data_IF_312935573620
#
_entry.id   IF_312935573620
#
_cell.length_a   1.000
_cell.length_b   1.000
_cell.length_c   1.000
_cell.angle_alpha   90.00
_cell.angle_beta   90.00
_cell.angle_gamma   90.00
#
_symmetry.space_group_name_H-M   'P 1'
#
loop_
_entity.id
_entity.type
_entity.pdbx_description
1 polymer ?
#
# COMPACT_ATOMS: atom_id res chain seq x y z
N UNK A 1 -39.24 -3.23 2.85
CA UNK A 1 -38.29 -2.86 3.12
C UNK A 1 -37.12 -3.61 2.58
N UNK A 2 -37.03 -2.21 1.39
CA UNK A 2 -35.79 -2.23 0.17
C UNK A 2 -34.11 -2.33 1.46
N UNK A 3 -33.85 -3.08 1.25
CA UNK A 3 -32.42 -3.42 1.77
C UNK A 3 -31.68 -2.89 0.76
N UNK A 4 -30.65 -1.92 0.37
CA UNK A 4 -30.48 -1.53 -0.57
C UNK A 4 -28.96 -2.18 0.09
N UNK A 5 -27.91 -2.54 -0.49
CA UNK A 5 -26.44 -3.36 -0.08
C UNK A 5 -25.94 -1.93 0.59
N UNK A 6 -25.18 -2.11 1.77
CA UNK A 6 -24.95 -0.86 2.12
C UNK A 6 -23.29 -0.27 1.42
N UNK A 7 -23.25 1.01 0.91
CA UNK A 7 -21.47 1.42 0.02
C UNK A 7 -20.66 0.41 0.36
N UNK A 8 -20.32 0.26 2.12
CA UNK A 8 -19.29 -0.39 2.46
C UNK A 8 -19.17 -2.19 2.24
N UNK A 9 -20.69 -2.29 1.68
CA UNK A 9 -20.48 -4.28 1.47
C UNK A 9 -20.08 -3.62 -0.27
N UNK A 10 -19.72 -2.73 -0.85
CA UNK A 10 -20.05 -2.85 -2.31
C UNK A 10 -18.69 -2.19 -2.51
N UNK A 11 -17.76 -1.73 -1.25
CA UNK A 11 -16.39 -1.18 -1.33
C UNK A 11 -15.36 -2.35 -0.77
N UNK A 12 -15.90 -3.24 0.33
CA UNK A 12 -15.42 -4.58 0.47
C UNK A 12 -15.81 -5.77 -0.36
N UNK A 13 -16.77 -5.66 -1.20
CA UNK A 13 -16.79 -7.05 -2.43
C UNK A 13 -15.83 -6.24 -3.62
N UNK A 14 -16.04 -5.21 -3.81
CA UNK A 14 -14.80 -5.05 -5.02
C UNK A 14 -13.57 -4.98 -4.35
N UNK A 15 -13.30 -4.67 -3.31
CA UNK A 15 -11.78 -4.52 -2.75
C UNK A 15 -11.60 -6.22 -3.39
N UNK A 16 -11.89 -6.80 -2.27
CA UNK A 16 -11.65 -8.78 -2.52
C UNK A 16 -11.89 -9.02 -3.91
N UNK A 17 -12.59 -8.54 -4.84
CA UNK A 17 -12.30 -8.70 -5.93
C UNK A 17 -11.39 -8.33 -6.81
N UNK A 18 -11.05 -7.08 -6.55
CA UNK A 18 -10.27 -6.10 -7.40
C UNK A 18 -8.67 -6.37 -6.87
N UNK A 19 -8.70 -7.13 -5.47
CA UNK A 19 -7.11 -7.64 -4.92
C UNK A 19 -6.91 -9.06 -5.88
N UNK A 20 -7.85 -9.76 -5.97
CA UNK A 20 -7.76 -11.60 -6.49
C UNK A 20 -8.02 -11.18 -8.69
N UNK A 21 -8.54 -10.04 -8.67
CA UNK A 21 -8.47 -9.67 -10.15
C UNK A 21 -6.49 -9.17 -10.22
N UNK A 22 -6.36 -8.32 -9.48
CA UNK A 22 -5.06 -7.61 -9.51
C UNK A 22 -3.64 -8.77 -9.18
N UNK A 23 -4.11 -10.04 -8.55
CA UNK A 23 -3.29 -11.03 -8.71
C UNK A 23 -3.14 -12.30 -8.82
N UNK A 24 -4.16 -12.55 -9.43
CA UNK A 24 -4.36 -13.88 -10.21
C UNK A 24 -4.94 -13.95 -12.15
N UNK A 25 -5.27 -12.43 -11.99
CA UNK A 25 -5.38 -12.17 -13.40
C UNK A 25 -5.69 -10.55 -14.01
N UNK A 26 -4.05 -10.32 -13.92
CA UNK A 26 -3.58 -9.19 -14.24
C UNK A 26 -3.92 -8.97 -16.12
N UNK A 27 -3.96 -7.36 -16.36
CA UNK A 27 -3.94 -7.08 -17.74
C UNK A 27 -2.65 -7.28 -18.14
N UNK A 28 -1.77 -7.21 -17.72
CA UNK A 28 -0.69 -7.21 -18.32
C UNK A 28 0.28 -8.51 -16.78
N UNK A 29 1.21 -9.89 -17.08
CA UNK A 29 1.55 -10.30 -16.44
C UNK A 29 3.33 -9.55 -16.89
N UNK A 30 3.49 -9.04 -17.14
CA UNK A 30 4.94 -8.83 -17.48
C UNK A 30 5.28 -7.96 -16.63
N UNK A 31 6.50 -7.98 -15.83
CA UNK A 31 6.85 -6.91 -14.34
C UNK A 31 7.05 -5.96 -14.68
N UNK A 32 7.38 -5.49 -15.59
CA UNK A 32 7.62 -4.01 -16.04
C UNK A 32 6.27 -3.39 -15.93
N UNK A 33 5.13 -4.06 -16.76
CA UNK A 33 3.85 -3.36 -17.30
C UNK A 33 2.96 -3.96 -15.80
N UNK A 34 3.21 -4.53 -15.22
CA UNK A 34 2.18 -5.25 -14.10
C UNK A 34 1.84 -3.95 -13.20
N UNK A 35 2.68 -3.02 -13.08
CA UNK A 35 1.98 -1.33 -12.40
C UNK A 35 0.83 -1.01 -13.17
N UNK A 36 0.49 -1.21 -14.60
CA UNK A 36 -0.57 -0.79 -15.09
C UNK A 36 -1.84 -1.81 -15.17
N UNK A 37 -1.68 -2.86 -14.61
CA UNK A 37 -2.89 -3.63 -13.99
C UNK A 37 -3.09 -3.23 -12.57
N UNK A 38 -1.78 -2.97 -11.74
CA UNK A 38 -2.32 -2.53 -10.54
C UNK A 38 -2.91 -1.17 -10.25
N UNK A 39 -2.50 0.12 -11.36
CA UNK A 39 -3.63 1.50 -11.54
C UNK A 39 -4.85 0.95 -11.79
N UNK A 40 -4.76 -0.21 -13.16
CA UNK A 40 -6.33 -0.36 -13.26
C UNK A 40 -7.13 -0.47 -12.24
N UNK A 41 -6.79 -1.97 -11.90
CA UNK A 41 -7.72 -2.95 -10.44
C UNK A 41 -7.72 -1.88 -9.28
N UNK A 42 -6.49 -1.27 -8.89
CA UNK A 42 -6.44 -0.33 -7.42
C UNK A 42 -6.13 1.13 -7.61
N UNK A 43 -6.58 1.59 -8.36
CA UNK A 43 -6.74 2.69 -8.24
C UNK A 43 -7.93 3.33 -9.37
N UNK A 44 -8.16 3.03 -10.64
CA UNK A 44 -9.22 3.60 -11.81
C UNK A 44 -10.05 2.86 -11.29
N UNK A 45 -10.39 1.67 -11.21
CA UNK A 45 -11.66 1.31 -11.19
C UNK A 45 -12.18 1.40 -9.78
N UNK A 46 -11.42 1.66 -8.49
CA UNK A 46 -11.94 2.48 -7.26
C UNK A 46 -12.24 3.94 -7.42
N UNK A 47 -11.65 5.02 -8.07
CA UNK A 47 -12.30 6.13 -8.10
C UNK A 47 -13.85 6.02 -9.05
N UNK A 48 -13.78 4.82 -10.17
CA UNK A 48 -14.84 5.09 -11.00
C UNK A 48 -16.05 4.59 -9.78
N UNK A 49 -15.58 3.50 -8.69
CA UNK A 49 -16.60 2.92 -7.38
C UNK A 49 -16.73 4.54 -6.88
N UNK A 50 -16.30 5.13 -6.47
CA UNK A 50 -16.37 6.34 -5.45
C UNK A 50 -17.15 7.38 -6.60
N UNK A 51 -16.92 7.72 -7.60
CA UNK A 51 -17.57 8.61 -8.81
C UNK A 51 -19.07 8.01 -9.09
N UNK A 52 -19.31 6.98 -9.12
CA UNK A 52 -20.61 6.28 -9.81
C UNK A 52 -21.93 6.80 -8.41
N UNK A 53 -21.42 6.34 -7.25
CA UNK A 53 -22.43 6.45 -6.35
C UNK A 53 -22.45 8.22 -5.67
N UNK A 54 -21.34 8.91 -6.47
CA UNK A 54 -21.74 10.29 -6.04
C UNK A 54 -20.66 10.90 -4.74
N UNK A 55 -19.55 9.87 -4.47
CA UNK A 55 -19.12 10.04 -3.20
C UNK A 55 -17.58 10.73 -3.66
N UNK A 56 -17.02 12.29 -2.21
CA UNK A 56 -16.20 13.05 -2.77
C UNK A 56 -15.13 12.02 -2.69
N UNK A 57 -13.85 12.26 -3.51
CA UNK A 57 -12.36 12.04 -3.08
C UNK A 57 -11.51 12.35 -1.87
N UNK A 58 -12.21 13.56 -1.00
CA UNK A 58 -11.42 13.77 -0.03
C UNK A 58 -11.99 12.91 1.24
N UNK A 59 -13.47 11.91 0.90
CA UNK A 59 -13.21 11.48 2.48
C UNK A 59 -12.51 9.86 2.19
N UNK A 60 -11.72 9.42 1.05
CA UNK A 60 -10.83 8.67 0.79
C UNK A 60 -9.41 9.05 0.53
N UNK A 61 -9.11 10.46 1.67
CA UNK A 61 -7.95 10.26 1.68
C UNK A 61 -7.11 11.66 1.02
N UNK A 62 -8.21 11.68 -0.34
CA UNK A 62 -7.47 12.69 -1.36
C UNK A 62 -7.44 14.22 -0.27
N UNK A 63 -6.82 14.29 0.33
CA UNK A 63 -6.45 15.70 1.16
C UNK A 63 -4.84 16.11 1.14
N UNK A 64 -5.32 17.47 0.34
CA UNK A 64 -3.44 18.06 0.36
C UNK A 64 -3.42 18.85 1.54
N UNK A 65 -3.95 19.20 2.16
CA UNK A 65 -3.80 19.52 3.53
C UNK A 65 -3.87 18.65 4.17
N UNK A 66 -2.16 17.67 5.23
CA UNK A 66 -2.34 17.11 6.08
C UNK A 66 -1.46 17.62 7.18
N UNK A 67 -1.57 17.43 8.34
CA UNK A 67 -0.75 17.95 9.22
C UNK A 67 -0.08 16.58 10.12
N UNK A 68 0.84 16.24 9.90
CA UNK A 68 1.96 15.31 10.58
C UNK A 68 1.59 15.04 11.64
N UNK A 69 1.35 14.27 12.57
CA UNK A 69 0.06 13.87 13.65
C UNK A 69 1.27 13.69 14.80
N UNK A 70 2.62 13.02 14.86
CA UNK A 70 3.37 12.61 15.71
C UNK A 70 4.41 13.73 16.54
N UNK A 71 5.07 13.66 16.99
CA UNK A 71 6.09 14.42 17.18
C UNK A 71 7.43 14.31 17.19
N UNK A 72 8.12 14.76 17.11
CA UNK A 72 9.50 14.48 15.99
C UNK A 72 10.38 13.66 16.59
N UNK A 73 10.64 13.82 17.93
CA UNK A 73 11.08 12.27 18.71
C UNK A 73 10.37 10.71 17.93
N UNK A 74 9.02 10.90 18.21
CA UNK A 74 8.48 9.65 18.20
C UNK A 74 9.25 8.93 16.82
N UNK A 75 8.32 9.91 15.50
CA UNK A 75 8.95 10.23 14.17
C UNK A 75 10.17 9.59 13.96
N UNK A 76 11.82 10.59 14.61
CA UNK A 76 12.79 10.05 14.78
C UNK A 76 12.99 8.56 15.27
N UNK A 77 12.66 7.65 16.00
CA UNK A 77 12.93 6.83 16.96
C UNK A 77 12.15 5.44 15.95
N UNK A 78 10.77 6.46 15.81
CA UNK A 78 10.12 5.25 14.86
C UNK A 78 10.75 5.09 13.39
N UNK A 79 11.15 5.92 12.56
CA UNK A 79 12.30 5.91 11.62
C UNK A 79 13.27 5.38 11.85
N UNK A 80 14.24 5.60 12.60
CA UNK A 80 15.64 4.53 12.92
C UNK A 80 15.09 3.14 13.61
N UNK A 81 14.43 2.97 13.92
CA UNK A 81 13.64 1.52 14.15
C UNK A 81 13.50 0.78 12.92
N UNK A 82 12.90 0.89 12.27
CA UNK A 82 12.35 0.58 10.86
C UNK A 82 13.49 0.71 9.82
N UNK A 83 14.31 1.46 10.20
CA UNK A 83 15.84 1.93 9.37
C UNK A 83 16.57 0.29 9.58
N UNK A 84 16.75 -0.03 10.64
CA UNK A 84 17.44 -0.75 11.60
C UNK A 84 16.96 -2.20 11.03
N UNK A 85 15.55 -2.33 10.64
CA UNK A 85 14.91 -3.64 10.66
C UNK A 85 15.38 -3.63 9.26
N UNK A 86 15.08 -2.89 8.23
CA UNK A 86 15.80 -2.49 6.35
C UNK A 86 16.75 -3.38 6.61
N UNK A 87 18.23 -2.78 7.43
CA UNK A 87 19.29 -3.03 7.48
C UNK A 87 19.04 -4.30 8.20
N UNK A 88 18.94 -5.04 8.92
CA UNK A 88 19.09 -6.29 9.52
C UNK A 88 18.26 -7.63 7.70
N UNK A 89 17.09 -6.96 7.82
CA UNK A 89 16.11 -7.63 6.28
C UNK A 89 17.42 -7.82 5.03
N UNK A 90 17.78 -6.68 4.96
CA UNK A 90 18.55 -6.81 3.56
C UNK A 90 20.02 -7.45 3.83
N UNK A 91 20.70 -7.60 4.87
CA UNK A 91 21.73 -9.01 5.36
C UNK A 91 21.08 -10.56 4.95
N UNK A 92 19.35 -10.59 5.22
CA UNK A 92 19.34 -11.79 5.50
C UNK A 92 19.22 -12.71 3.53
N UNK A 93 19.69 -14.10 3.62
CA UNK A 93 19.97 -14.43 1.93
C UNK A 93 18.19 -14.20 1.30
N UNK A 94 17.28 -14.91 2.22
CA UNK A 94 15.88 -14.68 1.49
C UNK A 94 15.52 -13.40 1.57
N UNK A 95 15.81 -12.12 1.82
CA UNK A 95 15.43 -10.93 1.09
C UNK A 95 15.94 -10.80 -0.28
N UNK A 96 17.50 -10.77 -0.13
CA UNK A 96 18.78 -10.69 -1.39
C UNK A 96 17.67 -11.44 -2.48
N UNK A 97 17.49 -12.74 -2.11
CA UNK A 97 17.53 -13.49 -3.85
C UNK A 97 16.29 -13.32 -3.59
N UNK A 98 15.22 -12.64 -2.91
CA UNK A 98 13.71 -12.62 -3.29
C UNK A 98 13.32 -10.90 -4.56
N UNK A 99 14.64 -10.41 -3.61
CA UNK A 99 14.60 -8.96 -4.14
C UNK A 99 15.14 -8.63 -4.90
N UNK A 100 16.54 -9.48 -5.24
CA UNK A 100 17.43 -9.21 -6.68
C UNK A 100 17.00 -9.85 -7.68
N UNK A 101 16.27 -11.17 -7.89
CA UNK A 101 15.29 -12.06 -8.66
C UNK A 101 14.49 -10.90 -9.14
N UNK A 102 13.74 -9.88 -8.93
CA UNK A 102 12.81 -9.05 -9.24
C UNK A 102 13.40 -7.35 -9.18
N UNK A 103 14.81 -7.73 -9.67
CA UNK A 103 15.04 -6.01 -9.94
C UNK A 103 16.16 -6.40 -11.07
N UNK A 104 15.05 -5.12 -11.90
CA UNK A 104 15.60 -5.27 -13.33
C UNK A 104 17.66 -4.82 -13.25
N UNK A 105 18.51 -6.03 -13.54
CA UNK A 105 20.22 -5.12 -13.83
C UNK A 105 19.74 -3.74 -14.41
N UNK A 106 19.81 -2.88 -13.97
CA UNK A 106 19.50 -1.38 -14.35
C UNK A 106 20.64 -0.36 -13.98
N UNK A 107 20.72 0.73 -14.30
CA UNK A 107 21.91 1.66 -13.73
C UNK A 107 21.56 3.15 -14.33
N UNK A 108 22.29 4.02 -13.91
CA UNK A 108 21.99 5.49 -13.92
C UNK A 108 20.29 5.82 -14.07
N UNK A 109 20.16 6.40 -15.28
CA UNK A 109 18.61 6.66 -15.48
C UNK A 109 17.28 5.57 -15.23
N UNK A 110 18.11 4.65 -15.77
CA UNK A 110 17.03 3.03 -15.86
C UNK A 110 16.45 3.00 -14.31
N UNK A 111 17.73 3.44 -13.49
CA UNK A 111 17.10 2.46 -12.32
C UNK A 111 16.27 3.23 -11.62
N UNK A 112 16.79 4.94 -11.97
CA UNK A 112 15.92 6.08 -11.56
C UNK A 112 14.35 5.84 -12.29
N UNK A 113 14.24 5.93 -13.15
CA UNK A 113 12.97 5.29 -13.93
C UNK A 113 12.10 4.14 -13.36
N UNK A 114 13.14 3.02 -12.57
CA UNK A 114 12.29 1.54 -12.32
C UNK A 114 11.85 2.50 -11.04
N UNK A 115 12.37 2.88 -10.09
CA UNK A 115 12.24 3.42 -8.78
C UNK A 115 10.82 4.62 -8.80
N UNK A 116 10.53 5.68 -10.09
CA UNK A 116 9.59 6.09 -9.98
C UNK A 116 8.13 4.97 -10.74
N UNK A 117 8.48 4.46 -11.55
CA UNK A 117 7.22 3.11 -11.67
C UNK A 117 6.78 2.14 -10.43
N UNK A 118 7.67 1.94 -9.78
CA UNK A 118 7.91 1.03 -8.94
C UNK A 118 6.37 2.09 -7.55
N UNK A 119 7.01 3.33 -7.27
CA UNK A 119 6.49 4.54 -6.82
C UNK A 119 4.99 4.56 -7.02
N UNK A 120 4.35 4.27 -8.74
CA UNK A 120 3.42 4.46 -9.13
C UNK A 120 2.54 3.39 -8.71
N UNK A 121 3.21 2.02 -8.54
CA UNK A 121 2.30 0.89 -7.87
C UNK A 121 2.27 0.88 -6.42
N UNK A 122 3.60 1.53 -5.94
CA UNK A 122 2.72 2.22 -4.46
C UNK A 122 1.79 3.05 -4.02
N UNK A 123 1.74 4.05 -5.13
CA UNK A 123 0.92 4.77 -4.70
C UNK A 123 -0.65 4.54 -4.84
N UNK A 124 -1.13 3.57 -6.25
CA UNK A 124 -1.93 2.59 -6.59
C UNK A 124 -2.41 1.49 -5.10
N UNK A 125 -1.21 1.00 -4.52
CA UNK A 125 -1.48 0.14 -3.47
C UNK A 125 -2.13 0.96 -2.19
N UNK A 126 -1.70 2.29 -1.49
CA UNK A 126 -1.31 2.83 -0.51
C UNK A 126 -2.84 3.62 -0.69
N UNK A 127 -3.14 4.15 -1.94
CA UNK A 127 -4.75 4.41 -2.14
C UNK A 127 -5.44 3.25 -2.05
N UNK A 128 -5.37 2.24 -2.90
CA UNK A 128 -6.37 1.18 -2.20
C UNK A 128 -6.73 0.62 -0.87
N UNK A 129 -5.41 0.35 -0.06
CA UNK A 129 -5.53 -0.07 1.02
C UNK A 129 -6.07 1.22 2.23
N UNK A 130 -5.54 2.07 2.23
CA UNK A 130 -5.87 3.09 3.02
C UNK A 130 -7.01 4.34 2.78
N UNK A 131 -6.90 4.80 1.25
CA UNK A 131 -8.00 5.39 1.01
C UNK A 131 -9.09 4.27 0.93
N UNK A 132 -9.43 3.22 -0.32
CA UNK A 132 -10.41 2.89 -0.71
C UNK A 132 -11.65 2.10 0.28
N UNK A 133 -10.25 0.78 0.72
CA UNK A 133 -10.83 0.41 1.56
C UNK A 133 -10.70 0.64 3.12
N UNK A 134 -9.62 1.17 3.82
CA UNK A 134 -9.64 1.80 5.22
C UNK A 134 -10.76 2.98 5.55
N UNK A 135 -10.66 4.28 4.57
CA UNK A 135 -11.61 5.17 4.85
C UNK A 135 -13.45 4.92 3.77
N UNK A 136 -13.40 3.92 3.30
CA UNK A 136 -14.31 3.34 2.57
C UNK A 136 -15.58 2.61 3.81
N UNK A 137 -14.37 1.96 4.63
CA UNK A 137 -14.54 1.09 5.65
C UNK A 137 -14.97 1.64 7.04
N UNK A 138 -14.55 2.85 7.31
CA UNK A 138 -14.43 2.99 8.48
C UNK A 138 -16.03 3.75 9.22
N UNK A 139 -16.54 4.49 7.81
CA UNK A 139 -17.95 4.71 8.49
C UNK A 139 -18.83 4.38 9.31
N UNK A 140 -18.84 2.64 8.84
CA UNK A 140 -19.91 2.02 9.25
C UNK A 140 -18.78 0.61 10.63
N UNK A 141 -18.04 0.14 10.35
CA UNK A 141 -17.38 -0.29 11.21
C UNK A 141 -16.42 -0.21 11.94
N UNK A 142 -16.44 1.49 11.75
CA UNK A 142 -15.01 1.89 12.68
C UNK A 142 -13.86 1.66 12.78
N UNK A 143 -13.25 1.13 14.05
CA UNK A 143 -12.22 0.60 14.60
C UNK A 143 -12.24 -0.95 14.17
N UNK A 144 -13.40 -1.68 13.71
CA UNK A 144 -13.15 -3.04 12.73
C UNK A 144 -12.87 -2.73 11.29
N UNK A 145 -12.51 -1.83 10.61
CA UNK A 145 -12.47 -1.21 9.60
C UNK A 145 -10.81 -1.68 9.54
N UNK A 146 -9.96 -1.49 10.66
CA UNK A 146 -8.38 -1.75 10.64
C UNK A 146 -8.36 -3.40 10.69
N UNK A 147 -8.88 -3.93 11.07
CA UNK A 147 -8.95 -5.63 11.12
C UNK A 147 -9.00 -5.96 9.83
N UNK A 148 -10.08 -5.44 9.12
CA UNK A 148 -11.01 -5.96 7.77
C UNK A 148 -9.33 -5.51 6.62
N UNK A 149 -9.12 -4.32 6.73
CA UNK A 149 -7.75 -3.84 6.14
C UNK A 149 -6.52 -4.78 6.26
N UNK A 150 -6.29 -5.10 7.77
CA UNK A 150 -5.27 -5.59 7.79
C UNK A 150 -4.96 -6.95 7.58
N UNK A 151 -6.01 -7.29 7.27
CA UNK A 151 -6.27 -9.21 7.32
C UNK A 151 -5.67 -9.05 5.48
N UNK A 152 -6.14 -8.28 4.44
CA UNK A 152 -6.18 -8.17 3.49
C UNK A 152 -5.22 -7.81 3.41
N UNK A 153 -4.59 -6.75 3.58
CA UNK A 153 -3.08 -6.20 3.12
C UNK A 153 -2.17 -6.99 3.54
N UNK A 154 -1.85 -7.54 4.85
CA UNK A 154 -0.97 -8.90 5.46
C UNK A 154 -1.57 -9.95 4.53
N UNK A 155 -2.77 -10.25 3.91
CA UNK A 155 -2.85 -11.70 2.80
C UNK A 155 -2.17 -11.59 1.83
N UNK A 156 -1.99 -10.31 1.57
CA UNK A 156 -0.91 -10.12 0.07
C UNK A 156 0.44 -10.04 -0.24
N UNK A 157 0.66 -10.38 1.19
CA UNK A 157 2.30 -10.41 1.55
C UNK A 157 2.99 -11.80 1.55
N UNK A 158 1.55 -13.08 1.30
CA UNK A 158 2.12 -14.19 1.70
C UNK A 158 2.68 -14.92 0.93
N UNK A 159 3.28 -14.55 0.05
CA UNK A 159 4.00 -14.95 -1.34
C UNK A 159 5.88 -13.91 -1.20
N UNK A 160 5.43 -13.47 0.34
CA UNK A 160 7.19 -12.66 0.52
C UNK A 160 7.88 -13.16 1.12
N UNK A 161 9.26 -12.77 1.61
CA UNK A 161 9.85 -13.36 2.64
C UNK A 161 9.38 -13.81 4.04
N UNK A 162 9.08 -14.72 4.70
CA UNK A 162 8.09 -15.13 5.89
C UNK A 162 8.16 -13.83 6.88
N UNK A 163 9.33 -13.31 6.96
CA UNK A 163 9.72 -12.02 8.12
C UNK A 163 8.88 -10.74 7.70
N UNK A 164 9.43 -10.39 6.40
CA UNK A 164 8.50 -9.63 5.42
C UNK A 164 6.67 -9.87 5.74
N UNK A 165 6.35 -11.12 5.56
CA UNK A 165 4.82 -11.10 5.95
C UNK A 165 4.19 -11.23 7.25
N UNK A 166 5.30 -11.29 8.55
CA UNK A 166 5.15 -11.29 9.47
C UNK A 166 5.26 -9.33 10.27
N UNK A 167 6.37 -8.60 9.31
CA UNK A 167 6.49 -7.34 9.65
C UNK A 167 5.55 -6.81 8.72
N UNK A 168 4.52 -7.35 7.84
CA UNK A 168 3.37 -6.46 7.20
C UNK A 168 2.37 -5.97 8.00
N UNK A 169 1.99 -6.97 9.42
CA UNK A 169 1.11 -6.71 10.53
C UNK A 169 1.45 -5.52 11.47
N UNK A 170 2.47 -5.14 11.80
CA UNK A 170 2.58 -3.70 12.81
C UNK A 170 2.73 -2.75 11.81
N UNK A 171 3.79 -3.36 10.34
CA UNK A 171 3.95 -1.77 9.62
C UNK A 171 3.14 -1.79 9.06
N UNK A 172 1.56 -2.29 8.66
CA UNK A 172 0.89 -2.06 7.86
C UNK A 172 -0.18 -1.17 8.92
N UNK A 173 -0.23 -1.89 10.46
CA UNK A 173 -0.75 -1.00 11.33
C UNK A 173 -0.31 0.77 11.53
N UNK A 174 1.34 0.81 11.60
CA UNK A 174 1.73 1.82 11.46
C UNK A 174 1.17 2.64 10.23
N UNK A 175 1.65 2.43 9.40
CA UNK A 175 0.99 3.02 8.13
C UNK A 175 -0.26 3.46 8.15
N UNK A 176 -1.03 2.68 8.81
CA UNK A 176 -2.47 2.69 9.08
C UNK A 176 -3.11 3.80 9.86
N UNK A 177 -2.36 3.78 10.91
CA UNK A 177 -2.50 4.90 11.86
C UNK A 177 -2.20 6.12 11.20
N UNK A 178 -0.83 6.43 10.99
CA UNK A 178 -0.05 7.37 9.85
C UNK A 178 -1.31 8.21 9.15
N UNK A 179 -2.49 7.25 8.21
CA UNK A 179 -2.87 7.28 6.99
C UNK A 179 -4.34 7.91 8.08
N UNK A 180 -4.88 7.57 9.30
CA UNK A 180 -6.15 7.65 9.59
C UNK A 180 -5.96 9.33 10.32
N UNK A 181 -4.68 9.52 11.02
CA UNK A 181 -4.81 10.55 11.53
C UNK A 181 -4.39 11.64 10.85
N UNK A 182 -3.53 11.42 9.72
CA UNK A 182 -3.55 12.27 8.77
C UNK A 182 -4.73 12.64 7.76
N UNK A 183 -6.01 12.12 8.08
CA UNK A 183 -6.70 11.67 6.87
C UNK A 183 -6.73 11.53 5.49
N UNK A 184 -5.19 11.07 4.76
CA UNK A 184 -4.88 11.34 3.93
C UNK A 184 -3.75 9.26 3.66
N UNK A 185 -3.85 9.12 2.41
CA UNK A 185 -2.97 7.65 2.32
C UNK A 185 -1.99 8.40 2.05
N UNK A 186 -1.53 9.88 1.35
CA UNK A 186 -0.36 10.16 0.83
C UNK A 186 1.12 10.04 2.05
N UNK A 187 0.76 10.36 3.23
CA UNK A 187 1.68 10.41 3.90
C UNK A 187 2.30 8.87 4.11
N UNK A 188 1.72 7.51 4.09
CA UNK A 188 1.27 6.51 4.39
C UNK A 188 2.64 6.01 2.63
N UNK A 189 1.81 6.42 1.58
CA UNK A 189 2.81 6.06 0.21
C UNK A 189 4.14 6.63 0.34
N UNK A 190 4.39 7.82 0.89
CA UNK A 190 5.88 8.07 1.08
C UNK A 190 6.53 7.85 1.91
N UNK A 191 6.16 6.78 2.86
CA UNK A 191 6.92 6.02 3.82
C UNK A 191 7.12 5.37 3.23
N UNK A 192 6.09 4.20 2.85
CA UNK A 192 6.51 2.69 2.20
C UNK A 192 7.08 2.96 0.60
N UNK A 193 6.98 3.96 -0.38
CA UNK A 193 8.05 4.02 -1.02
C UNK A 193 9.15 4.37 -0.68
N UNK A 194 9.49 4.94 -0.08
CA UNK A 194 10.83 5.10 0.70
C UNK A 194 11.40 4.38 1.52
N UNK A 195 10.64 3.31 2.05
CA UNK A 195 11.26 2.28 2.86
C UNK A 195 11.57 0.97 1.78
N UNK A 196 10.75 0.91 0.21
CA UNK A 196 11.14 0.27 -0.60
C UNK A 196 12.20 0.79 -1.11
N UNK A 197 12.70 1.94 -1.51
CA UNK A 197 13.80 2.68 -1.83
C UNK A 197 15.18 2.46 -1.32
N UNK A 198 14.87 2.87 -0.04
CA UNK A 198 16.14 2.35 1.09
C UNK A 198 16.66 0.39 0.79
N UNK A 199 15.28 -0.46 0.53
CA UNK A 199 15.43 -1.61 0.78
C UNK A 199 16.33 -1.54 -0.24
N UNK A 200 16.01 -1.35 -1.71
CA UNK A 200 16.36 -1.88 -2.53
C UNK A 200 18.13 -1.10 -2.69
N UNK A 201 18.78 0.06 -2.26
CA UNK A 201 19.69 0.47 -2.29
C UNK A 201 20.61 -0.40 -1.64
N UNK A 202 19.88 -1.02 0.14
CA UNK A 202 20.82 -1.90 0.38
C UNK A 202 20.93 -3.25 0.05
N UNK A 203 20.26 -3.66 -0.56
CA UNK A 203 20.52 -4.97 -1.46
C UNK A 203 21.16 -4.96 -2.41
N UNK A 204 21.31 -3.77 -3.63
CA UNK A 204 22.49 -3.53 -4.67
C UNK A 204 23.59 -3.28 -4.20
N UNK A 205 23.77 -2.67 -2.89
CA UNK A 205 25.19 -2.27 -2.54
C UNK A 205 25.38 -3.27 -1.82
#
# INVERSE_FOLDING_TARGET
MTRYFPREAIILGAGIVLLFLNWFSPLFEEPMLFVLSTLFYLFVIPIAIISLYGGNLRDFGFRKEWHWPFSWRITVLTGLFVLSLLVLASLLPQFNSYYIARLPASSGWRAFFITVVFGLYLFAWEFFFRGFLLFGLVPRFGVYAIVIHLVLFTGMHITKPPLELVASLPGGLLLECVAYRCRSFLPAFLIHWMMNVVLKVLIVI
#
